data_IF_472976087047
#
_entry.id   IF_472976087047
#
_cell.length_a   1.000
_cell.length_b   1.000
_cell.length_c   1.000
_cell.angle_alpha   90.00
_cell.angle_beta   90.00
_cell.angle_gamma   90.00
#
_symmetry.space_group_name_H-M   'P 1'
#
loop_
_entity.id
_entity.type
_entity.pdbx_description
1 polymer ?
#
# COMPACT_ATOMS: atom_id res chain seq x y z
N UNK A 1 24.12 56.13 41.96
CA UNK A 1 23.84 56.57 40.64
C UNK A 1 23.04 55.43 40.07
N UNK A 2 22.01 56.32 39.44
CA UNK A 2 20.67 55.68 38.87
C UNK A 2 21.02 55.80 37.59
N UNK A 3 20.61 54.49 36.13
CA UNK A 3 20.19 54.33 34.87
C UNK A 3 21.86 54.22 34.62
N UNK A 4 21.84 52.85 33.60
CA UNK A 4 20.92 53.34 32.19
C UNK A 4 20.99 51.84 31.60
N UNK A 5 19.58 52.10 31.32
CA UNK A 5 18.38 51.21 30.20
C UNK A 5 19.21 50.37 28.97
N UNK A 6 18.65 49.13 29.36
CA UNK A 6 18.72 48.28 28.12
C UNK A 6 17.79 48.70 26.69
N UNK A 7 18.29 49.59 26.24
CA UNK A 7 17.47 49.55 24.83
C UNK A 7 17.27 48.33 24.23
N UNK A 8 16.66 47.70 23.94
CA UNK A 8 15.83 46.67 23.23
C UNK A 8 15.28 46.71 22.47
N UNK A 9 15.69 47.54 20.98
CA UNK A 9 14.89 48.55 19.51
C UNK A 9 15.96 48.07 18.81
N UNK A 10 15.70 47.35 17.68
CA UNK A 10 15.49 47.69 16.61
C UNK A 10 17.47 47.52 15.45
N UNK A 11 17.58 46.47 14.90
CA UNK A 11 17.89 46.64 13.19
C UNK A 11 18.21 45.32 12.93
N UNK A 12 17.30 44.42 12.46
CA UNK A 12 18.12 44.23 10.60
C UNK A 12 18.25 42.75 10.43
N UNK A 13 16.68 42.17 10.37
CA UNK A 13 16.77 41.07 9.25
C UNK A 13 15.14 41.02 9.25
N UNK A 14 15.08 41.50 7.73
CA UNK A 14 15.33 41.62 6.73
C UNK A 14 14.59 40.18 5.72
N UNK A 15 13.38 40.97 5.32
CA UNK A 15 12.26 40.40 4.90
C UNK A 15 12.86 39.49 3.39
N UNK A 16 12.02 37.79 4.15
CA UNK A 16 11.81 37.83 3.04
C UNK A 16 11.26 35.78 3.63
N UNK A 17 10.04 35.62 4.49
CA UNK A 17 9.32 34.84 4.50
C UNK A 17 7.82 35.15 4.29
N UNK A 18 8.17 35.62 3.04
CA UNK A 18 6.60 35.34 2.24
C UNK A 18 5.45 34.17 2.52
N UNK A 19 5.04 34.97 3.29
CA UNK A 19 3.70 33.70 4.04
C UNK A 19 3.13 32.53 3.03
N UNK A 20 3.45 31.48 3.73
CA UNK A 20 2.65 30.56 3.08
C UNK A 20 1.48 30.79 3.60
N UNK A 21 1.13 31.17 2.91
CA UNK A 21 -0.91 30.89 3.13
C UNK A 21 -0.50 29.30 3.30
N UNK A 22 -1.08 28.77 4.69
CA UNK A 22 -1.04 26.92 5.16
C UNK A 22 -2.88 26.75 4.30
N UNK A 23 -2.79 26.92 3.34
CA UNK A 23 -4.05 26.49 2.66
C UNK A 23 -4.42 25.16 3.39
N UNK A 24 -4.82 25.08 4.67
CA UNK A 24 -5.22 23.93 5.14
C UNK A 24 -6.42 23.84 4.82
N UNK A 25 -6.73 24.01 3.13
CA UNK A 25 -7.85 22.97 2.49
C UNK A 25 -7.38 21.47 2.60
N UNK A 26 -7.17 20.99 4.02
CA UNK A 26 -7.12 19.24 4.07
C UNK A 26 -8.56 19.56 3.62
N UNK A 27 -9.23 19.47 2.16
CA UNK A 27 -10.40 19.12 1.63
C UNK A 27 -10.14 17.23 2.59
N UNK A 28 -11.63 17.91 3.03
CA UNK A 28 -12.07 16.95 4.27
C UNK A 28 -12.36 15.59 2.81
N UNK A 29 -10.96 14.28 2.78
CA UNK A 29 -11.29 13.16 1.85
C UNK A 29 -12.33 12.44 2.57
N UNK A 30 -13.71 13.43 1.82
CA UNK A 30 -15.00 11.93 1.96
C UNK A 30 -14.72 10.82 1.69
N UNK A 31 -14.51 10.11 3.46
CA UNK A 31 -14.01 8.74 3.35
C UNK A 31 -15.47 8.23 2.80
N UNK A 32 -16.37 8.34 1.66
CA UNK A 32 -16.86 7.09 0.80
C UNK A 32 -15.88 5.91 1.25
N UNK A 33 -16.60 5.16 1.60
CA UNK A 33 -16.35 3.59 1.71
C UNK A 33 -16.29 3.71 0.28
N UNK A 34 -15.43 3.87 -0.52
CA UNK A 34 -15.26 2.87 -1.82
C UNK A 34 -15.03 1.56 -1.29
N UNK A 35 -15.98 0.78 -1.63
CA UNK A 35 -16.33 -0.44 -1.66
C UNK A 35 -15.15 -1.29 -1.82
N UNK A 36 -14.09 -1.27 -1.19
CA UNK A 36 -12.86 -2.15 -2.05
C UNK A 36 -12.96 -2.71 -2.76
N UNK A 37 -13.40 -3.27 -4.37
CA UNK A 37 -14.16 -3.93 -5.39
C UNK A 37 -12.83 -5.23 -5.25
N UNK A 38 -12.05 -5.43 -4.54
CA UNK A 38 -10.94 -6.58 -3.99
C UNK A 38 -10.85 -6.46 -2.68
N UNK A 39 -10.13 -7.80 -2.32
CA UNK A 39 -9.93 -7.99 -1.12
C UNK A 39 -8.65 -9.55 -1.14
N UNK A 40 -8.05 -9.16 0.02
CA UNK A 40 -6.27 -9.77 0.21
C UNK A 40 -6.78 -10.80 1.10
N UNK A 41 -6.64 -11.92 1.08
CA UNK A 41 -6.87 -13.29 1.44
C UNK A 41 -5.56 -14.31 1.98
N UNK A 42 -5.59 -15.03 3.03
CA UNK A 42 -4.41 -15.67 3.44
C UNK A 42 -4.43 -16.95 1.39
N UNK A 43 -4.16 -17.86 1.00
CA UNK A 43 -3.99 -18.72 0.77
C UNK A 43 -5.16 -20.04 0.81
N UNK A 44 -5.56 -19.95 2.71
CA UNK A 44 -6.21 -21.40 2.85
C UNK A 44 -7.54 -20.54 3.25
N UNK A 45 -8.04 -19.25 3.02
CA UNK A 45 -9.17 -18.41 3.15
C UNK A 45 -9.90 -18.48 1.88
N UNK A 46 -9.16 -19.18 0.78
CA UNK A 46 -9.81 -18.87 -0.55
C UNK A 46 -11.24 -20.00 -0.46
N UNK A 47 -12.66 -19.63 -0.66
CA UNK A 47 -13.24 -20.88 -0.80
C UNK A 47 -14.81 -20.17 -1.27
N UNK A 48 -15.50 -20.93 -1.45
CA UNK A 48 -16.95 -20.43 -2.01
C UNK A 48 -17.76 -19.86 -2.97
N UNK A 49 -16.02 -18.78 -3.71
CA UNK A 49 -16.48 -18.44 -5.14
C UNK A 49 -16.94 -18.56 -6.24
N UNK A 50 -16.95 -18.14 -7.06
CA UNK A 50 -17.16 -18.37 -8.55
C UNK A 50 -16.17 -19.50 -9.27
N UNK A 51 -16.53 -20.77 -9.28
CA UNK A 51 -15.79 -22.14 -9.96
C UNK A 51 -14.88 -21.61 -11.22
N UNK A 52 -13.64 -22.08 -10.65
CA UNK A 52 -12.31 -21.30 -11.79
C UNK A 52 -12.61 -21.55 -13.12
N UNK A 53 -13.46 -22.31 -13.81
CA UNK A 53 -13.53 -22.71 -14.83
C UNK A 53 -14.52 -21.28 -15.60
N UNK A 54 -15.44 -20.60 -14.55
CA UNK A 54 -16.49 -20.00 -15.09
C UNK A 54 -16.24 -18.45 -14.48
N UNK A 55 -15.02 -17.99 -14.09
CA UNK A 55 -14.56 -16.19 -13.88
C UNK A 55 -14.13 -15.42 -15.22
N UNK A 56 -14.44 -14.53 -15.00
CA UNK A 56 -14.63 -13.53 -16.33
C UNK A 56 -14.10 -12.83 -16.14
N UNK A 57 -13.31 -12.57 -15.09
CA UNK A 57 -12.23 -11.47 -14.89
C UNK A 57 -10.74 -11.99 -15.57
N UNK A 58 -10.17 -10.68 -15.88
CA UNK A 58 -8.97 -10.59 -16.14
C UNK A 58 -8.01 -11.69 -15.64
N UNK A 59 -7.57 -11.92 -16.81
CA UNK A 59 -5.63 -13.31 -16.02
C UNK A 59 -4.92 -11.88 -15.42
N UNK A 60 -4.89 -10.83 -15.71
CA UNK A 60 -3.20 -9.96 -15.19
C UNK A 60 -3.96 -9.35 -14.27
N UNK A 61 -2.61 -9.21 -13.69
CA UNK A 61 -2.79 -8.24 -12.04
C UNK A 61 -2.64 -6.77 -12.21
N UNK A 62 -3.64 -6.37 -11.62
CA UNK A 62 -3.81 -4.76 -11.88
C UNK A 62 -2.46 -4.39 -11.18
N UNK A 63 -2.30 -3.16 -11.40
CA UNK A 63 -1.00 -1.90 -10.25
C UNK A 63 -1.75 -1.53 -9.43
N UNK A 64 -3.01 -1.79 -8.85
CA UNK A 64 -3.74 -2.10 -7.57
C UNK A 64 -3.44 -3.08 -6.69
N UNK A 65 -3.84 -4.10 -7.07
CA UNK A 65 -3.52 -5.41 -6.47
C UNK A 65 -1.73 -5.93 -6.83
N UNK A 66 -1.38 -5.16 -7.11
CA UNK A 66 0.38 -5.89 -7.18
C UNK A 66 0.56 -4.62 -6.00
N UNK A 67 0.17 -3.34 -5.93
CA UNK A 67 0.47 -2.51 -5.33
C UNK A 67 0.12 -3.10 -3.62
N UNK A 68 -1.11 -3.38 -3.39
CA UNK A 68 -1.80 -4.06 -1.80
C UNK A 68 -1.10 -5.23 -1.79
N UNK A 69 -0.61 -6.17 -2.68
CA UNK A 69 -0.23 -7.16 -2.40
C UNK A 69 1.32 -7.38 -1.51
N UNK A 70 1.97 -6.43 -2.10
CA UNK A 70 3.03 -5.98 -1.83
C UNK A 70 3.10 -5.50 -0.46
N UNK A 71 2.33 -4.74 -0.16
CA UNK A 71 1.96 -3.83 0.96
C UNK A 71 1.98 -5.01 1.87
N UNK A 72 0.78 -5.70 2.08
CA UNK A 72 -0.07 -6.79 3.05
C UNK A 72 1.38 -7.70 3.09
N UNK A 73 2.18 -8.19 2.12
CA UNK A 73 3.27 -9.22 2.27
C UNK A 73 4.45 -8.52 3.08
N UNK A 74 4.67 -7.29 3.03
CA UNK A 74 5.87 -6.77 3.48
C UNK A 74 5.71 -6.46 4.68
N UNK A 75 4.26 -5.59 5.31
CA UNK A 75 3.61 -5.94 6.76
C UNK A 75 3.83 -7.33 7.39
N UNK A 76 3.64 -8.27 6.66
CA UNK A 76 3.54 -9.33 7.41
C UNK A 76 5.00 -10.00 7.73
N UNK A 77 5.95 -9.46 6.58
CA UNK A 77 7.21 -10.04 7.16
C UNK A 77 8.14 -9.01 8.01
N UNK A 78 7.79 -7.90 8.08
CA UNK A 78 8.03 -6.90 9.01
C UNK A 78 7.89 -7.33 10.22
N UNK A 79 6.41 -8.02 10.45
CA UNK A 79 6.12 -9.08 11.82
C UNK A 79 6.37 -9.82 11.72
N UNK A 80 7.56 -10.50 11.55
CA UNK A 80 8.05 -11.62 11.52
C UNK A 80 7.49 -12.51 11.09
N UNK A 81 6.66 -12.42 9.91
CA UNK A 81 6.02 -13.68 9.31
C UNK A 81 7.10 -14.97 8.44
N UNK A 82 6.48 -16.03 8.35
CA UNK A 82 7.57 -16.95 7.64
C UNK A 82 7.96 -16.46 6.20
N UNK A 83 9.77 -15.89 5.83
CA UNK A 83 9.63 -15.94 4.14
C UNK A 83 9.92 -17.02 3.32
N UNK A 84 9.29 -17.27 2.45
CA UNK A 84 8.75 -18.27 0.89
C UNK A 84 9.89 -18.35 -0.12
N UNK A 85 11.07 -17.69 -0.10
CA UNK A 85 11.94 -17.21 -0.88
C UNK A 85 13.40 -17.30 -0.04
N UNK A 86 14.26 -17.82 -0.53
CA UNK A 86 15.70 -17.33 0.33
C UNK A 86 16.55 -16.54 0.31
N UNK A 87 16.84 -15.55 1.42
CA UNK A 87 17.36 -14.51 1.66
C UNK A 87 19.07 -14.65 0.98
N UNK A 88 19.14 -13.40 0.24
CA UNK A 88 20.53 -13.17 0.01
C UNK A 88 21.51 -12.03 0.40
N UNK A 89 20.79 -11.77 1.85
CA UNK A 89 21.47 -10.08 2.16
C UNK A 89 20.25 -9.23 2.35
N UNK A 90 18.82 -9.15 1.67
CA UNK A 90 17.72 -8.56 1.67
C UNK A 90 17.37 -8.73 2.98
N UNK A 91 17.56 -7.17 3.94
CA UNK A 91 16.92 -6.86 4.93
C UNK A 91 15.65 -6.13 4.92
N UNK A 92 15.52 -5.01 3.92
CA UNK A 92 14.10 -4.51 4.00
C UNK A 92 12.92 -5.68 3.20
N UNK A 93 11.60 -5.53 4.26
CA UNK A 93 10.33 -6.46 4.02
C UNK A 93 10.06 -6.35 2.58
N UNK A 94 9.87 -5.00 2.15
CA UNK A 94 10.13 -4.59 0.65
C UNK A 94 10.12 -5.11 -0.45
N UNK A 95 11.77 -5.42 -0.18
CA UNK A 95 12.59 -6.07 -1.25
C UNK A 95 12.23 -7.89 -1.32
N UNK A 96 12.50 -8.22 0.00
CA UNK A 96 11.88 -9.69 0.19
C UNK A 96 10.30 -9.87 -0.89
N UNK A 97 9.22 -8.97 -0.16
CA UNK A 97 7.87 -9.02 -0.56
C UNK A 97 7.95 -9.24 -2.25
N UNK A 98 9.17 -8.47 -2.99
CA UNK A 98 9.26 -8.08 -4.30
C UNK A 98 9.78 -9.31 -4.76
N UNK A 99 10.71 -9.72 -4.25
CA UNK A 99 11.59 -11.10 -4.39
C UNK A 99 10.64 -12.05 -4.57
N UNK A 100 9.89 -12.34 -3.62
CA UNK A 100 8.41 -13.40 -3.15
C UNK A 100 7.62 -13.01 -4.39
N UNK A 101 7.23 -12.07 -4.80
CA UNK A 101 6.06 -11.97 -5.93
C UNK A 101 6.26 -12.17 -7.37
N UNK A 102 8.32 -11.84 -7.66
CA UNK A 102 8.90 -12.59 -8.70
C UNK A 102 8.74 -13.86 -8.96
N UNK A 103 9.14 -14.81 -8.02
CA UNK A 103 9.32 -15.81 -7.69
C UNK A 103 7.77 -16.73 -7.89
N UNK A 104 6.52 -15.56 -7.39
CA UNK A 104 5.39 -16.49 -7.31
C UNK A 104 4.69 -16.85 -6.19
N UNK A 105 5.69 -16.98 -5.00
CA UNK A 105 5.53 -17.80 -3.63
C UNK A 105 5.11 -16.90 -3.10
N UNK A 106 4.69 -15.85 -2.99
CA UNK A 106 3.42 -15.55 -1.95
C UNK A 106 1.92 -15.89 -1.72
N UNK A 107 1.90 -16.31 -0.38
CA UNK A 107 1.07 -17.34 0.09
C UNK A 107 -0.53 -16.48 0.08
N UNK A 108 -0.74 -15.65 -0.95
CA UNK A 108 -2.06 -14.73 -0.82
C UNK A 108 -2.50 -14.82 -1.94
N UNK A 109 -4.13 -14.99 -1.98
CA UNK A 109 -5.43 -14.76 -2.91
C UNK A 109 -5.99 -13.19 -2.99
N UNK A 110 -6.06 -12.68 -4.03
CA UNK A 110 -6.70 -12.06 -4.48
C UNK A 110 -8.43 -12.41 -4.92
N UNK A 111 -9.35 -11.96 -3.89
CA UNK A 111 -10.51 -11.90 -4.03
C UNK A 111 -11.51 -10.74 -4.65
N UNK A 112 -11.89 -10.86 -5.88
CA UNK A 112 -12.60 -9.86 -7.10
C UNK A 112 -14.20 -9.81 -6.71
N UNK A 113 -14.59 -8.75 -5.90
CA UNK A 113 -15.88 -9.04 -6.49
C UNK A 113 -16.92 -7.90 -7.52
N UNK A 114 -17.59 -8.91 -7.73
CA UNK A 114 -18.22 -8.50 -9.27
C UNK A 114 -20.05 -7.59 -8.46
N UNK A 115 -20.43 -6.69 -9.68
CA UNK A 115 -21.46 -5.66 -9.23
C UNK A 115 -22.53 -6.58 -8.38
N UNK A 116 -22.93 -8.08 -8.74
CA UNK A 116 -23.61 -8.99 -8.61
C UNK A 116 -23.24 -9.29 -6.71
N UNK A 117 -22.58 -8.99 -6.30
CA UNK A 117 -21.99 -9.21 -4.97
C UNK A 117 -21.32 -10.71 -4.59
N UNK A 118 -21.42 -11.33 -6.38
CA UNK A 118 -20.74 -12.49 -6.17
C UNK A 118 -19.01 -12.00 -6.01
N UNK A 119 -17.95 -13.23 -6.40
CA UNK A 119 -16.08 -13.26 -6.19
C UNK A 119 -15.86 -14.03 -6.42
N UNK A 120 -14.54 -13.68 -6.93
CA UNK A 120 -13.57 -14.57 -7.94
C UNK A 120 -12.47 -14.54 -6.87
N UNK A 121 -11.73 -15.76 -6.33
CA UNK A 121 -10.42 -15.89 -6.21
C UNK A 121 -9.67 -16.24 -6.82
N UNK A 122 -8.23 -15.40 -6.89
CA UNK A 122 -7.03 -15.35 -8.09
C UNK A 122 -6.11 -15.52 -7.03
N UNK A 123 -5.41 -16.73 -7.13
CA UNK A 123 -4.15 -17.25 -6.29
C UNK A 123 -3.08 -15.77 -7.44
N UNK A 124 -1.84 -15.60 -6.56
CA UNK A 124 -1.22 -14.96 -7.29
C UNK A 124 -0.39 -15.65 -8.49
N UNK A 125 -0.18 -16.97 -8.14
CA UNK A 125 0.86 -18.33 -8.98
C UNK A 125 -0.07 -18.13 -10.22
N UNK A 126 -1.48 -18.31 -10.26
CA UNK A 126 -2.12 -17.94 -11.75
C UNK A 126 -2.11 -16.48 -12.38
N UNK A 127 -2.34 -15.62 -11.91
CA UNK A 127 -2.19 -14.36 -12.07
C UNK A 127 -0.80 -13.76 -13.04
N UNK A 128 -1.16 -12.84 -14.35
CA UNK A 128 -0.24 -12.75 -15.14
C UNK A 128 0.20 -11.25 -14.73
N UNK A 129 1.84 -11.06 -14.20
CA UNK A 129 1.97 -9.90 -13.61
C UNK A 129 3.33 -9.32 -14.99
N UNK A 130 2.49 -7.99 -15.15
CA UNK A 130 3.17 -7.28 -15.79
C UNK A 130 4.78 -6.66 -15.26
N UNK A 131 5.47 -6.82 -15.82
CA UNK A 131 6.71 -5.72 -15.57
C UNK A 131 7.13 -4.72 -16.08
N UNK A 132 6.75 -3.66 -15.20
CA UNK A 132 7.40 -2.29 -16.86
C UNK A 132 8.43 -1.89 -16.29
#
# INVERSE_FOLDING_TARGET
MADEDFDVDDAGLGEDFDDVEDDENIEELDQQEEQENVDILAAGAAGGGVAKSKRITTRYMTKYERARVLGTRALQIAMCAPVMVELEGETDPLQIAMKELKQRKIPIVIRRYLPDQSYEDWGIDELIIIDH
#
